data_IF_626800823044
#
_entry.id   IF_626800823044
#
_cell.length_a   1.000
_cell.length_b   1.000
_cell.length_c   1.000
_cell.angle_alpha   90.00
_cell.angle_beta   90.00
_cell.angle_gamma   90.00
#
_symmetry.space_group_name_H-M   'P 1'
#
loop_
_entity.id
_entity.type
_entity.pdbx_description
1 polymer ?
#
# COMPACT_ATOMS: atom_id res chain seq x y z
N UNK A 1 20.38 -19.89 12.68
CA UNK A 1 20.18 -20.86 13.77
C UNK A 1 19.99 -20.00 14.97
N UNK A 2 20.53 -18.91 15.33
CA UNK A 2 20.48 -17.67 16.24
C UNK A 2 19.38 -17.41 16.21
N UNK A 3 19.00 -17.27 15.72
CA UNK A 3 17.61 -16.24 15.56
C UNK A 3 16.12 -17.22 15.32
N UNK A 4 16.15 -18.07 15.71
CA UNK A 4 15.20 -19.10 15.80
C UNK A 4 15.70 -19.94 16.87
N UNK A 5 16.65 -19.79 18.17
CA UNK A 5 16.51 -20.20 19.74
C UNK A 5 16.11 -19.26 20.67
N UNK A 6 15.55 -18.19 20.26
CA UNK A 6 14.41 -16.82 20.72
C UNK A 6 13.17 -17.31 20.58
N UNK A 7 12.69 -17.66 19.51
CA UNK A 7 11.09 -17.99 19.01
C UNK A 7 10.72 -19.13 19.80
N UNK A 8 10.01 -19.32 20.74
CA UNK A 8 9.12 -20.23 21.09
C UNK A 8 8.27 -21.05 20.02
N UNK A 9 8.05 -20.29 19.17
CA UNK A 9 7.18 -21.27 17.43
C UNK A 9 8.16 -22.08 17.08
N UNK A 10 7.79 -23.61 16.88
CA UNK A 10 8.25 -24.16 15.95
C UNK A 10 7.61 -23.93 14.52
N UNK A 11 8.46 -24.25 13.86
CA UNK A 11 7.83 -24.23 12.46
C UNK A 11 7.43 -25.89 11.61
N UNK A 12 6.15 -26.00 11.58
CA UNK A 12 5.46 -26.58 10.99
C UNK A 12 6.38 -27.12 9.70
N UNK A 13 5.89 -28.21 9.60
CA UNK A 13 6.36 -28.69 8.16
C UNK A 13 5.63 -28.61 7.00
N UNK A 14 4.59 -27.88 7.32
CA UNK A 14 3.92 -27.00 6.20
C UNK A 14 4.64 -25.67 5.73
N UNK A 15 5.38 -25.00 6.95
CA UNK A 15 5.88 -23.86 6.82
C UNK A 15 7.02 -23.96 6.36
N UNK A 16 8.01 -25.29 6.47
CA UNK A 16 9.58 -25.56 6.33
C UNK A 16 9.22 -25.87 4.97
N UNK A 17 7.66 -26.74 3.84
CA UNK A 17 7.61 -26.87 2.93
C UNK A 17 7.86 -25.66 1.92
N UNK A 18 7.13 -24.58 2.36
CA UNK A 18 6.79 -23.53 1.76
C UNK A 18 8.30 -22.74 1.30
N UNK A 19 8.63 -22.77 3.09
CA UNK A 19 10.52 -22.52 2.65
C UNK A 19 11.21 -22.74 1.69
N UNK A 20 11.13 -23.22 1.49
CA UNK A 20 12.89 -24.83 1.32
C UNK A 20 12.30 -25.73 -0.34
N UNK A 21 10.63 -25.47 -0.58
CA UNK A 21 10.17 -26.03 -2.05
C UNK A 21 10.64 -24.94 -2.84
N UNK A 22 11.36 -24.97 -3.78
CA UNK A 22 10.91 -23.79 -5.21
C UNK A 22 10.48 -24.42 -6.25
N UNK A 23 9.19 -25.35 -6.03
CA UNK A 23 8.15 -25.29 -6.76
C UNK A 23 6.45 -24.78 -5.84
N UNK A 24 7.09 -24.31 -4.45
CA UNK A 24 5.44 -23.75 -4.04
C UNK A 24 6.20 -22.20 -4.17
N UNK A 25 5.11 -21.39 -4.85
CA UNK A 25 5.41 -20.32 -4.23
C UNK A 25 6.61 -19.41 -4.87
N UNK A 26 7.20 -20.01 -6.47
CA UNK A 26 8.38 -19.67 -6.86
C UNK A 26 8.38 -18.24 -7.42
N UNK A 27 7.29 -17.75 -7.46
CA UNK A 27 6.99 -16.00 -8.52
C UNK A 27 6.09 -15.69 -7.42
N UNK A 28 6.41 -14.29 -6.62
CA UNK A 28 5.67 -13.38 -6.04
C UNK A 28 4.93 -12.63 -7.24
N UNK A 29 5.42 -12.36 -8.35
CA UNK A 29 4.72 -11.81 -9.11
C UNK A 29 4.97 -12.70 -11.14
N UNK A 30 3.82 -13.11 -11.32
CA UNK A 30 3.90 -14.09 -12.35
C UNK A 30 3.14 -13.29 -13.51
N UNK A 31 4.13 -13.42 -14.33
CA UNK A 31 4.03 -12.63 -15.88
C UNK A 31 3.61 -13.37 -17.26
N UNK A 32 3.33 -14.71 -16.93
CA UNK A 32 3.20 -15.87 -17.75
C UNK A 32 1.77 -16.00 -18.08
N UNK A 33 1.34 -15.03 -19.02
CA UNK A 33 0.30 -14.90 -20.19
C UNK A 33 -0.35 -16.28 -20.45
N UNK A 34 0.26 -17.21 -20.67
CA UNK A 34 -0.52 -18.71 -20.85
C UNK A 34 -0.76 -19.14 -19.56
N UNK A 35 -1.12 -18.75 -18.01
CA UNK A 35 -1.48 -18.75 -16.98
C UNK A 35 -2.06 -17.94 -16.37
N UNK A 36 -3.26 -18.33 -15.19
CA UNK A 36 -4.10 -17.20 -14.53
C UNK A 36 -2.75 -16.09 -13.49
N UNK A 37 -2.60 -15.11 -13.59
CA UNK A 37 -1.73 -14.33 -13.29
C UNK A 37 -1.73 -14.39 -11.68
N UNK A 38 -2.95 -14.31 -10.86
CA UNK A 38 -3.39 -14.61 -9.71
C UNK A 38 -2.75 -15.80 -9.05
N UNK A 39 -3.52 -17.17 -9.46
CA UNK A 39 -3.57 -18.21 -8.92
C UNK A 39 -1.76 -18.70 -9.24
N UNK A 40 -1.05 -18.01 -10.03
CA UNK A 40 0.66 -18.13 -9.99
C UNK A 40 1.26 -17.22 -9.69
N UNK A 41 1.04 -16.11 -8.51
CA UNK A 41 1.54 -15.54 -8.24
C UNK A 41 1.71 -15.84 -6.13
N UNK A 42 2.50 -15.84 -5.58
CA UNK A 42 3.02 -15.76 -4.46
C UNK A 42 2.14 -14.50 -3.86
N UNK A 43 1.28 -13.74 -4.18
CA UNK A 43 0.82 -12.81 -3.26
C UNK A 43 -0.49 -12.23 -2.30
N UNK A 44 -0.13 -12.16 -1.75
CA UNK A 44 -1.45 -12.09 -0.58
C UNK A 44 -2.79 -11.11 -0.78
N UNK A 45 -2.43 -10.48 -1.76
CA UNK A 45 -3.44 -9.24 -2.12
C UNK A 45 -5.01 -9.79 -2.33
N UNK A 46 -4.93 -10.69 -2.97
CA UNK A 46 -6.21 -12.05 -3.39
C UNK A 46 -6.41 -12.91 -2.12
N UNK A 47 -7.73 -13.09 -2.47
CA UNK A 47 -8.02 -14.56 -1.87
C UNK A 47 -7.52 -15.85 -2.60
N UNK A 48 -7.17 -17.13 -2.02
CA UNK A 48 -6.13 -18.15 -2.66
C UNK A 48 -7.05 -18.85 -3.86
N UNK A 49 -8.39 -18.29 -4.00
CA UNK A 49 -9.10 -18.83 -5.02
C UNK A 49 -9.85 -17.64 -5.96
N UNK A 50 -9.70 -16.53 -5.97
CA UNK A 50 -9.75 -15.68 -6.69
C UNK A 50 -8.80 -15.66 -7.90
N UNK A 51 -9.62 -15.67 -8.83
CA UNK A 51 -8.97 -15.77 -10.46
C UNK A 51 -8.57 -14.48 -11.00
N UNK A 52 -7.64 -14.58 -11.85
CA UNK A 52 -7.57 -12.87 -13.04
C UNK A 52 -8.94 -12.50 -13.32
N UNK A 53 -9.80 -13.18 -14.03
CA UNK A 53 -11.14 -13.33 -14.77
C UNK A 53 -11.94 -12.41 -13.34
N UNK A 54 -12.14 -13.22 -12.41
CA UNK A 54 -12.47 -12.48 -11.31
C UNK A 54 -13.02 -11.38 -11.07
N UNK A 55 -11.33 -10.76 -10.33
CA UNK A 55 -10.98 -9.74 -10.58
C UNK A 55 -10.68 -8.83 -10.93
N UNK A 56 -11.33 -8.67 -12.64
CA UNK A 56 -10.91 -8.25 -13.95
C UNK A 56 -12.50 -7.64 -13.82
N UNK A 57 -13.31 -8.88 -14.18
CA UNK A 57 -14.86 -8.66 -14.79
C UNK A 57 -15.41 -7.43 -13.28
N UNK A 58 -14.48 -7.92 -11.45
CA UNK A 58 -15.21 -6.91 -10.70
C UNK A 58 -14.55 -5.92 -10.73
N UNK A 59 -13.69 -5.23 -11.26
CA UNK A 59 -13.44 -4.11 -11.03
C UNK A 59 -13.82 -3.03 -12.48
N UNK A 60 -13.79 -4.28 -13.73
CA UNK A 60 -14.41 -3.39 -14.71
C UNK A 60 -16.24 -2.90 -14.30
N UNK A 61 -17.16 -3.84 -13.89
CA UNK A 61 -18.23 -3.43 -13.45
C UNK A 61 -18.28 -2.09 -11.94
N UNK A 62 -16.92 -1.87 -11.61
CA UNK A 62 -17.11 -0.68 -10.69
C UNK A 62 -16.67 0.81 -11.47
N UNK A 63 -15.63 0.85 -12.75
CA UNK A 63 -15.42 1.31 -13.48
C UNK A 63 -15.81 2.14 -14.32
N UNK A 64 -16.04 3.69 -14.49
CA UNK A 64 -16.91 4.14 -15.41
C UNK A 64 -16.05 5.05 -16.57
N UNK A 65 -16.14 3.87 -17.61
CA UNK A 65 -15.68 4.58 -18.76
C UNK A 65 -15.73 5.83 -19.06
N UNK A 66 -16.32 6.87 -19.14
CA UNK A 66 -16.56 7.86 -19.24
C UNK A 66 -15.74 9.31 -17.93
N UNK A 67 -15.38 8.27 -17.07
CA UNK A 67 -14.64 9.36 -15.91
C UNK A 67 -13.23 9.54 -16.42
N UNK A 68 -12.95 11.04 -16.55
CA UNK A 68 -11.71 11.35 -16.87
C UNK A 68 -10.80 11.02 -15.78
N UNK A 69 -11.26 11.09 -14.23
CA UNK A 69 -10.49 10.96 -13.43
C UNK A 69 -10.22 9.86 -12.19
N UNK A 70 -10.69 9.04 -13.18
CA UNK A 70 -11.00 7.63 -12.43
C UNK A 70 -9.77 7.58 -11.00
N UNK A 71 -10.86 6.99 -9.74
CA UNK A 71 -9.91 6.32 -8.40
C UNK A 71 -8.78 5.49 -9.13
N UNK A 72 -7.77 5.18 -7.87
CA UNK A 72 -7.23 4.34 -8.06
C UNK A 72 -8.08 2.61 -7.50
N UNK A 73 -8.88 2.22 -8.21
CA UNK A 73 -9.89 1.06 -7.61
C UNK A 73 -8.79 -0.15 -6.77
N UNK A 74 -9.24 -0.61 -5.62
CA UNK A 74 -8.42 -1.90 -5.45
C UNK A 74 -7.02 -1.58 -4.56
N UNK A 75 -6.48 0.20 -4.87
CA UNK A 75 -4.83 0.26 -4.19
C UNK A 75 -4.99 -0.36 -2.39
N UNK A 76 -6.24 0.20 -1.81
CA UNK A 76 -5.78 -0.44 -0.52
C UNK A 76 -6.96 -1.38 0.06
N UNK A 77 -7.23 -2.34 -0.76
CA UNK A 77 -7.59 -3.53 -0.35
C UNK A 77 -6.88 -5.08 -0.61
N UNK A 78 -7.81 -6.02 0.15
CA UNK A 78 -7.79 -7.31 -0.74
C UNK A 78 -8.95 -7.71 -1.29
N UNK A 79 -9.02 -8.40 -2.52
CA UNK A 79 -9.83 -8.58 -2.92
C UNK A 79 -10.44 -10.09 -2.54
N UNK A 80 -11.31 -11.15 -2.17
CA UNK A 80 -11.82 -12.16 -1.37
C UNK A 80 -12.72 -12.83 -2.36
N UNK A 81 -13.52 -14.52 -1.93
CA UNK A 81 -14.42 -14.70 -2.44
C UNK A 81 -15.12 -14.73 -0.99
N UNK A 82 -16.35 -14.58 -0.92
CA UNK A 82 -17.23 -14.96 0.34
C UNK A 82 -18.18 -15.26 -0.50
N UNK A 83 -19.21 -15.83 1.07
CA UNK A 83 -20.68 -16.54 -0.05
C UNK A 83 -21.69 -15.78 -0.51
N UNK A 84 -21.90 -14.64 -0.40
CA UNK A 84 -22.37 -13.59 -1.28
C UNK A 84 -21.67 -12.71 -2.28
N UNK A 85 -20.47 -13.52 -3.12
CA UNK A 85 -19.76 -13.04 -3.91
C UNK A 85 -18.43 -12.45 -3.51
N UNK A 86 -17.87 -11.83 -4.89
CA UNK A 86 -16.23 -11.44 -4.54
C UNK A 86 -16.20 -9.78 -3.51
N UNK A 87 -15.93 -9.52 -2.68
CA UNK A 87 -15.94 -8.80 -1.41
C UNK A 87 -14.43 -8.34 -1.24
N UNK A 88 -14.63 -6.80 -1.27
CA UNK A 88 -12.99 -5.81 -0.77
C UNK A 88 -12.73 -5.76 0.50
N UNK A 89 -12.04 -6.26 1.61
CA UNK A 89 -11.30 -6.02 2.78
C UNK A 89 -10.47 -4.93 2.92
N UNK A 90 -11.11 -3.85 2.68
CA UNK A 90 -10.26 -2.81 3.08
C UNK A 90 -9.60 -2.54 4.26
N UNK A 91 -8.38 -1.85 3.70
CA UNK A 91 -7.09 -1.80 4.72
C UNK A 91 -7.30 -0.07 4.97
N UNK A 92 -7.86 -0.26 6.48
CA UNK A 92 -8.15 0.67 7.05
C UNK A 92 -7.98 0.73 8.94
N UNK A 93 -8.52 1.69 9.67
CA UNK A 93 -8.68 1.92 10.87
C UNK A 93 -9.86 0.53 11.29
N UNK A 94 -10.40 0.01 11.69
CA UNK A 94 -11.06 -1.58 11.99
C UNK A 94 -11.19 -1.83 10.78
N UNK A 95 -10.40 -1.91 9.99
CA UNK A 95 -10.47 -3.00 9.00
C UNK A 95 -9.30 -4.10 8.56
N UNK A 96 -9.10 -4.32 7.30
CA UNK A 96 -7.63 -5.56 7.29
C UNK A 96 -6.45 -4.37 7.94
N UNK A 97 -5.67 -4.87 8.93
CA UNK A 97 -4.33 -4.31 9.44
C UNK A 97 -5.07 -3.17 10.27
N UNK A 98 -6.03 -2.76 10.64
CA UNK A 98 -6.55 -1.77 11.83
C UNK A 98 -5.96 -1.48 12.80
N UNK A 99 -5.31 -2.53 13.58
CA UNK A 99 -4.49 -2.23 14.36
C UNK A 99 -3.24 -1.14 14.11
N UNK A 100 -2.42 -2.15 13.14
CA UNK A 100 -1.17 -1.33 12.73
C UNK A 100 -2.15 0.61 12.14
N UNK A 101 -2.95 0.29 11.30
CA UNK A 101 -2.97 1.70 10.88
C UNK A 101 -3.17 2.53 12.02
N UNK A 102 -4.45 2.50 13.05
CA UNK A 102 -4.74 2.83 14.09
C UNK A 102 -3.17 3.56 15.11
N UNK A 103 -1.81 2.87 14.97
CA UNK A 103 -0.83 3.40 15.40
C UNK A 103 -0.68 4.34 14.60
N UNK A 104 -0.34 4.09 12.97
CA UNK A 104 0.37 5.08 12.34
C UNK A 104 -0.88 6.43 12.16
N UNK A 105 -2.05 6.39 12.12
CA UNK A 105 -2.59 7.70 12.40
C UNK A 105 -2.80 8.26 13.65
N UNK A 106 -2.58 7.43 14.68
CA UNK A 106 -2.16 8.00 16.05
C UNK A 106 -0.83 8.61 16.11
N UNK A 107 0.47 8.27 15.22
CA UNK A 107 1.69 9.44 15.01
C UNK A 107 1.39 10.56 14.25
N UNK A 108 0.66 10.15 12.78
CA UNK A 108 0.42 11.64 11.98
C UNK A 108 -0.61 12.58 12.59
N UNK A 109 -1.01 11.96 13.72
CA UNK A 109 -2.13 13.12 14.53
C UNK A 109 -1.12 14.18 14.98
N UNK A 110 0.31 13.61 15.57
CA UNK A 110 1.00 13.62 16.53
C UNK A 110 1.90 14.94 15.66
N UNK A 111 2.20 14.36 14.80
CA UNK A 111 2.85 15.19 13.22
C UNK A 111 2.27 16.48 12.90
N UNK A 112 0.63 16.59 12.52
CA UNK A 112 -0.18 17.21 12.33
C UNK A 112 0.42 18.69 13.44
N UNK A 113 0.41 18.61 15.07
CA UNK A 113 0.70 19.54 16.16
C UNK A 113 1.99 20.04 15.69
N UNK A 114 2.27 19.50 14.95
CA UNK A 114 4.34 20.11 14.45
C UNK A 114 4.45 20.02 13.16
N UNK A 115 3.04 20.30 12.62
CA UNK A 115 3.27 20.64 11.10
C UNK A 115 4.40 21.46 11.23
N UNK A 116 5.23 22.27 9.86
CA UNK A 116 6.07 23.79 9.67
C UNK A 116 5.25 24.53 8.99
N UNK A 117 4.02 24.08 8.57
CA UNK A 117 3.38 25.42 7.94
C UNK A 117 1.66 24.43 7.78
N UNK A 118 0.87 25.61 7.30
CA UNK A 118 -1.04 24.71 7.01
C UNK A 118 -1.17 24.02 5.78
N UNK A 119 0.03 24.40 4.58
CA UNK A 119 -0.08 23.29 4.16
C UNK A 119 -0.26 21.88 3.92
N UNK A 120 1.03 21.58 4.63
CA UNK A 120 1.29 20.56 5.11
C UNK A 120 0.74 19.69 6.39
N UNK A 121 0.03 20.60 7.24
CA UNK A 121 -0.79 19.94 8.32
C UNK A 121 -2.27 19.68 7.61
N UNK A 122 -2.65 20.35 6.30
CA UNK A 122 -3.91 19.71 5.84
C UNK A 122 -3.82 18.63 4.89
N UNK A 123 -2.78 18.44 4.66
CA UNK A 123 -2.39 17.25 3.49
C UNK A 123 -2.03 15.65 4.76
N UNK A 124 -1.45 16.06 6.06
CA UNK A 124 -1.34 15.63 6.90
C UNK A 124 -2.80 14.57 7.36
N UNK A 125 -3.58 15.81 7.77
CA UNK A 125 -5.40 15.75 8.14
C UNK A 125 -5.92 14.68 6.92
N UNK A 126 -5.84 14.96 5.44
CA UNK A 126 -6.24 14.00 4.71
C UNK A 126 -5.88 13.00 4.78
N UNK A 127 -4.78 12.81 5.00
CA UNK A 127 -4.19 11.02 4.91
C UNK A 127 -4.56 10.59 6.25
N UNK A 128 -5.14 11.43 7.67
CA UNK A 128 -5.24 10.24 8.14
C UNK A 128 -6.89 10.30 7.91
N UNK A 129 -8.03 11.02 7.23
CA UNK A 129 -8.99 10.72 7.42
C UNK A 129 -9.44 9.61 6.14
N UNK A 130 -8.05 9.69 5.14
CA UNK A 130 -8.12 8.31 4.21
C UNK A 130 -8.02 6.96 4.94
N UNK A 131 -7.12 7.11 6.15
CA UNK A 131 -6.61 5.58 7.00
C UNK A 131 -7.54 5.69 7.62
N UNK A 132 -8.43 6.35 8.43
CA UNK A 132 -9.80 6.53 8.98
C UNK A 132 -11.03 5.75 8.15
N UNK A 133 -10.99 6.06 6.76
CA UNK A 133 -12.42 5.59 5.41
C UNK A 133 -11.76 4.48 4.83
N UNK A 134 -10.67 4.58 4.22
CA UNK A 134 -10.38 4.08 2.97
C UNK A 134 -11.24 4.16 1.99
N UNK A 135 -11.51 5.40 1.95
CA UNK A 135 -11.88 6.38 0.83
C UNK A 135 -10.94 6.83 -0.38
N UNK A 136 -11.21 6.40 -1.44
CA UNK A 136 -9.70 6.23 -2.32
C UNK A 136 -10.61 8.11 -3.00
N UNK A 137 -11.39 8.81 -2.95
CA UNK A 137 -11.56 10.32 -3.19
C UNK A 137 -10.90 11.01 -2.64
N UNK A 138 -10.66 10.34 -0.71
CA UNK A 138 -10.07 11.29 0.11
C UNK A 138 -8.54 10.90 -0.43
N UNK A 139 -8.19 10.08 -0.69
CA UNK A 139 -6.69 9.53 -0.92
C UNK A 139 -6.13 10.52 -2.20
N UNK A 140 -7.11 10.73 -3.22
CA UNK A 140 -6.69 11.40 -4.03
C UNK A 140 -7.12 13.06 -3.77
N UNK A 141 -7.71 13.25 -2.90
CA UNK A 141 -7.64 14.72 -2.34
C UNK A 141 -6.37 15.34 -1.47
N UNK A 142 -5.99 14.05 -0.81
CA UNK A 142 -4.56 13.94 -0.47
C UNK A 142 -3.37 14.26 -1.28
N UNK A 143 -3.40 13.53 -2.12
CA UNK A 143 -2.34 13.67 -3.29
C UNK A 143 -2.17 14.88 -3.56
N UNK A 144 -3.23 15.56 -3.96
CA UNK A 144 -3.67 16.81 -4.60
C UNK A 144 -2.93 17.81 -3.55
N UNK A 145 -3.68 17.81 -2.50
CA UNK A 145 -3.01 18.29 -1.04
C UNK A 145 -1.48 18.39 -0.88
N UNK A 146 -0.94 17.17 -0.55
CA UNK A 146 0.34 16.98 -0.47
C UNK A 146 1.66 17.21 -1.79
N UNK A 147 0.99 17.10 -2.93
CA UNK A 147 1.70 17.33 -4.35
C UNK A 147 1.83 19.12 -4.13
N UNK A 148 0.70 19.93 -3.77
CA UNK A 148 0.99 21.24 -3.52
C UNK A 148 1.96 21.94 -2.43
N UNK A 149 2.10 21.28 -1.34
CA UNK A 149 2.85 21.56 0.24
C UNK A 149 4.04 21.53 -0.37
N UNK A 150 4.80 22.47 -1.28
CA UNK A 150 6.10 22.54 -1.59
C UNK A 150 6.89 23.24 -0.43
N UNK A 151 6.48 23.86 0.18
CA UNK A 151 7.63 24.82 1.43
C UNK A 151 7.61 24.16 2.73
N UNK A 152 8.78 24.09 3.10
CA UNK A 152 9.28 23.20 4.36
C UNK A 152 10.97 22.22 4.41
N UNK A 153 11.09 21.82 5.31
CA UNK A 153 12.27 21.42 5.22
C UNK A 153 12.25 19.98 5.27
N UNK A 154 10.70 19.47 5.93
CA UNK A 154 10.52 17.07 6.01
C UNK A 154 9.73 17.53 5.01
N UNK A 155 9.78 16.41 3.75
CA UNK A 155 9.05 15.65 3.17
C UNK A 155 8.70 14.29 3.87
N UNK A 156 7.84 14.13 2.95
CA UNK A 156 7.10 12.39 3.45
C UNK A 156 6.43 11.78 2.44
N UNK A 157 6.44 10.36 2.56
CA UNK A 157 5.74 9.38 1.64
C UNK A 157 5.45 8.06 2.18
N UNK A 158 4.12 8.37 2.62
CA UNK A 158 3.29 7.52 3.55
C UNK A 158 1.62 6.82 3.08
N UNK A 159 2.24 5.86 2.43
CA UNK A 159 0.62 4.68 2.32
C UNK A 159 0.80 3.87 1.59
N UNK A 160 0.06 2.53 0.80
CA UNK A 160 -0.29 2.11 0.10
C UNK A 160 -0.38 2.46 -1.45
N UNK A 161 0.80 2.74 -2.13
CA UNK A 161 1.36 2.99 -2.96
C UNK A 161 1.86 2.26 -4.38
N UNK A 162 2.75 1.44 -4.26
CA UNK A 162 3.60 0.82 -5.15
C UNK A 162 2.95 -0.39 -5.42
N UNK A 163 2.42 -0.45 -7.40
CA UNK A 163 1.73 -1.41 -7.30
C UNK A 163 2.45 -2.69 -8.11
N UNK A 164 3.37 -2.80 -8.64
CA UNK A 164 4.00 -3.88 -9.37
C UNK A 164 4.44 -4.95 -8.03
N UNK A 165 4.01 -5.13 -7.47
CA UNK A 165 3.84 -6.38 -6.50
C UNK A 165 2.45 -6.99 -6.93
N UNK A 166 1.72 -5.92 -7.32
CA UNK A 166 0.32 -6.59 -7.93
C UNK A 166 0.61 -7.17 -9.33
N UNK A 167 0.37 -8.50 -9.78
CA UNK A 167 0.38 -9.10 -11.10
C UNK A 167 -0.78 -8.09 -11.99
N UNK A 168 -1.52 -7.96 -11.49
CA UNK A 168 -2.86 -6.86 -12.57
C UNK A 168 -2.39 -5.34 -11.77
N UNK A 169 -1.93 -5.11 -10.64
CA UNK A 169 -1.44 -3.78 -11.24
C UNK A 169 -2.57 -2.97 -10.23
N UNK A 170 -3.52 -3.26 -9.63
CA UNK A 170 -4.57 -2.77 -8.45
C UNK A 170 -3.84 -2.35 -7.04
N UNK A 171 -3.38 -2.98 -6.71
CA UNK A 171 -3.18 -3.49 -5.07
C UNK A 171 -1.94 -2.68 -4.96
N UNK A 172 -1.70 -1.16 -3.83
CA UNK A 172 -0.59 -0.95 -3.27
C UNK A 172 0.28 -1.49 -2.24
N UNK A 173 1.71 -1.74 -2.50
CA UNK A 173 2.10 -1.97 -1.75
C UNK A 173 2.67 -0.98 -0.70
N UNK A 174 2.52 -1.06 0.65
CA UNK A 174 3.02 0.20 1.68
C UNK A 174 4.14 0.68 1.70
N UNK A 175 4.47 1.99 1.94
CA UNK A 175 5.80 2.28 1.46
C UNK A 175 5.74 3.50 2.43
N UNK A 176 6.50 3.84 3.51
CA UNK A 176 6.95 5.30 3.90
C UNK A 176 8.29 5.48 4.01
N UNK A 177 8.28 6.69 3.76
CA UNK A 177 9.85 7.12 3.99
C UNK A 177 9.77 8.80 4.10
N UNK A 178 10.76 9.07 4.97
CA UNK A 178 10.81 10.29 5.66
C UNK A 178 12.13 11.03 5.65
N UNK A 179 12.08 12.14 4.19
CA UNK A 179 13.51 12.99 3.91
C UNK A 179 13.60 14.36 4.75
N UNK A 180 14.46 15.00 5.21
CA UNK A 180 14.98 15.90 5.77
C UNK A 180 15.75 16.77 4.90
N UNK A 181 15.64 18.23 4.66
CA UNK A 181 17.03 18.92 4.17
C UNK A 181 17.91 19.19 5.04
N UNK A 182 18.93 18.85 4.30
CA UNK A 182 20.45 18.52 4.81
C UNK A 182 21.10 20.26 4.23
N UNK A 183 21.08 21.35 5.11
CA UNK A 183 21.54 22.80 4.43
C UNK A 183 23.17 22.86 3.97
N UNK A 184 23.71 21.95 5.01
CA UNK A 184 25.25 21.89 4.94
C UNK A 184 25.26 21.10 3.50
N UNK A 185 24.86 19.76 3.31
CA UNK A 185 25.04 18.99 2.18
C UNK A 185 24.41 20.07 0.87
N UNK A 186 23.24 20.29 0.98
CA UNK A 186 22.73 21.39 -0.10
C UNK A 186 23.69 22.53 -0.56
N UNK A 187 24.17 23.26 0.26
CA UNK A 187 25.03 24.25 0.25
C UNK A 187 26.37 23.62 -0.85
N UNK A 188 27.06 22.65 -0.37
CA UNK A 188 27.83 22.11 -1.03
C UNK A 188 27.92 21.55 -2.52
N UNK A 189 26.78 20.88 -3.02
CA UNK A 189 26.57 20.41 -3.83
C UNK A 189 25.34 21.89 -4.89
N UNK A 190 25.41 23.04 -3.85
CA UNK A 190 25.26 24.50 -5.18
C UNK A 190 26.49 24.58 -5.62
N UNK A 191 27.71 24.38 -5.35
CA UNK A 191 28.88 24.90 -5.29
C UNK A 191 29.41 23.59 -6.56
N UNK A 192 28.75 22.50 -6.83
CA UNK A 192 28.87 21.88 -7.66
C UNK A 192 28.06 21.82 -8.92
N UNK A 193 27.16 22.08 -8.68
CA UNK A 193 26.18 22.51 -9.85
C UNK A 193 25.99 23.87 -10.91
N UNK A 194 27.02 24.74 -10.25
CA UNK A 194 27.17 26.14 -10.77
C UNK A 194 28.76 25.64 -11.51
#
# INVERSE_FOLDING_TARGET
ATLMADTKTELTEEVIEVIFNPEIDNKKVSLDATKDLLLSSATNFYGPDVTQKDAEDFYAAKMDKNDATPISYGLNSQLVKTENGLEERVWKSGGMYGEAIDQVTMWLTKAVEVAENEAQGNALKLLIDYYNTGDLKTWDAYNVAWVTATEGDIDYINSFIEVYNDPLGYRGSYETVIQMNDFEASARMAVVAN
#
